data_IF_678579676364
#
_entry.id   IF_678579676364
#
_cell.length_a   1.000
_cell.length_b   1.000
_cell.length_c   1.000
_cell.angle_alpha   90.00
_cell.angle_beta   90.00
_cell.angle_gamma   90.00
#
_symmetry.space_group_name_H-M   'P 1'
#
loop_
_entity.id
_entity.type
_entity.pdbx_description
1 polymer ?
#
# COMPACT_ATOMS: atom_id res chain seq x y z
N UNK A 1 52.21 -28.39 -26.37
CA UNK A 1 52.70 -27.51 -25.42
C UNK A 1 52.10 -26.39 -25.87
N UNK A 2 50.43 -26.32 -25.97
CA UNK A 2 50.04 -24.68 -27.17
C UNK A 2 48.91 -24.37 -26.00
N UNK A 3 48.41 -25.10 -24.81
CA UNK A 3 47.13 -24.59 -24.01
C UNK A 3 47.72 -23.78 -23.15
N UNK A 4 48.87 -23.80 -22.44
CA UNK A 4 49.11 -22.95 -21.38
C UNK A 4 49.71 -21.12 -21.91
N UNK A 5 49.88 -20.97 -23.01
CA UNK A 5 50.25 -20.34 -23.85
C UNK A 5 49.06 -18.70 -24.31
N UNK A 6 48.09 -19.76 -24.65
CA UNK A 6 46.75 -19.36 -24.82
C UNK A 6 46.13 -18.71 -23.39
N UNK A 7 46.30 -19.22 -22.35
CA UNK A 7 45.49 -19.10 -20.93
C UNK A 7 46.39 -17.69 -20.26
N UNK A 8 47.81 -18.39 -20.57
CA UNK A 8 48.42 -16.55 -20.48
C UNK A 8 48.25 -15.14 -21.01
N UNK A 9 47.68 -15.27 -22.55
CA UNK A 9 47.51 -14.26 -23.61
C UNK A 9 46.55 -13.61 -22.65
N UNK A 10 45.32 -14.74 -22.66
CA UNK A 10 44.32 -14.28 -21.83
C UNK A 10 44.08 -14.07 -20.52
N UNK A 11 44.81 -14.03 -20.29
CA UNK A 11 45.49 -13.67 -18.62
C UNK A 11 45.78 -11.97 -18.62
N UNK A 12 47.26 -11.73 -19.56
CA UNK A 12 47.53 -10.84 -19.99
C UNK A 12 46.76 -9.54 -20.41
N UNK A 13 45.81 -10.01 -21.13
CA UNK A 13 44.66 -9.15 -21.75
C UNK A 13 43.76 -8.71 -20.81
N UNK A 14 43.07 -9.18 -19.79
CA UNK A 14 42.52 -9.06 -19.10
C UNK A 14 42.98 -8.31 -18.15
N UNK A 15 44.22 -8.58 -17.74
CA UNK A 15 45.32 -7.45 -16.37
C UNK A 15 45.30 -6.31 -17.13
N UNK A 16 45.41 -6.14 -18.17
CA UNK A 16 45.77 -5.15 -19.50
C UNK A 16 44.50 -4.11 -19.14
N UNK A 17 43.07 -4.78 -19.50
CA UNK A 17 41.79 -3.99 -19.45
C UNK A 17 41.75 -3.62 -17.91
N UNK A 18 41.96 -4.71 -16.88
CA UNK A 18 42.02 -3.74 -15.65
C UNK A 18 42.72 -2.59 -15.12
N UNK A 19 44.22 -2.70 -15.76
CA UNK A 19 44.95 -1.63 -15.42
C UNK A 19 44.84 0.00 -15.72
N UNK A 20 44.02 -0.44 -17.20
CA UNK A 20 43.83 0.71 -17.97
C UNK A 20 42.29 1.21 -16.83
N UNK A 21 42.40 1.90 -16.29
CA UNK A 21 41.12 2.62 -15.67
C UNK A 21 40.51 3.96 -16.34
N UNK A 22 39.69 3.76 -17.10
CA UNK A 22 38.50 4.84 -17.71
C UNK A 22 39.29 5.67 -18.67
N UNK A 23 38.81 4.94 -19.94
CA UNK A 23 39.65 6.02 -21.45
C UNK A 23 37.99 7.30 -21.19
N UNK A 24 38.32 8.96 -21.53
CA UNK A 24 38.17 9.50 -21.36
C UNK A 24 37.50 9.48 -22.88
N UNK A 25 37.41 8.75 -23.49
CA UNK A 25 36.85 8.62 -25.26
C UNK A 25 35.07 9.33 -25.15
N UNK A 26 34.46 7.77 -23.88
CA UNK A 26 32.83 7.68 -23.76
C UNK A 26 32.30 9.22 -22.67
N UNK A 27 33.11 9.82 -22.07
CA UNK A 27 32.50 10.84 -21.96
C UNK A 27 32.86 12.18 -23.14
N UNK A 28 33.32 12.12 -23.86
CA UNK A 28 33.51 13.26 -24.95
C UNK A 28 32.32 12.56 -25.73
N UNK A 29 31.86 11.32 -26.05
CA UNK A 29 31.04 11.45 -26.97
C UNK A 29 29.54 11.25 -26.04
N UNK A 30 29.25 11.08 -25.18
CA UNK A 30 27.92 11.54 -24.73
C UNK A 30 27.76 13.22 -24.93
N UNK A 31 28.84 14.09 -24.68
CA UNK A 31 28.73 15.73 -24.60
C UNK A 31 28.20 15.92 -26.11
N UNK A 32 29.07 15.05 -26.94
CA UNK A 32 29.01 15.38 -28.49
C UNK A 32 27.31 15.14 -28.67
N UNK A 33 26.65 14.36 -28.32
CA UNK A 33 25.34 13.41 -28.67
C UNK A 33 24.27 14.83 -27.67
N UNK A 34 24.67 15.49 -26.58
CA UNK A 34 23.96 16.41 -26.01
C UNK A 34 24.29 17.62 -26.40
N UNK A 35 24.97 17.72 -27.17
CA UNK A 35 25.08 19.00 -28.04
C UNK A 35 24.44 18.93 -29.12
N UNK A 36 24.27 18.01 -30.26
CA UNK A 36 23.68 17.74 -31.22
C UNK A 36 22.53 18.04 -30.69
N UNK A 37 21.71 17.05 -29.94
CA UNK A 37 20.65 17.07 -29.08
C UNK A 37 19.82 18.37 -28.85
N UNK A 38 20.56 19.45 -28.02
CA UNK A 38 20.07 20.69 -28.16
C UNK A 38 20.38 21.74 -29.13
N UNK A 39 20.73 21.43 -30.20
CA UNK A 39 21.25 22.16 -31.35
C UNK A 39 19.89 21.76 -32.12
N UNK A 40 19.48 20.79 -32.20
CA UNK A 40 18.29 20.09 -33.05
C UNK A 40 17.07 20.84 -32.04
N UNK A 41 17.08 20.73 -31.03
CA UNK A 41 15.63 21.67 -29.93
C UNK A 41 16.08 23.01 -29.94
N UNK A 42 17.11 23.79 -30.16
CA UNK A 42 17.19 25.19 -30.66
C UNK A 42 16.68 25.84 -31.91
N UNK A 43 16.84 24.56 -32.86
CA UNK A 43 16.03 24.94 -34.16
C UNK A 43 14.34 24.32 -34.29
N UNK A 44 13.93 24.04 -33.39
CA UNK A 44 12.65 23.71 -33.10
C UNK A 44 11.77 24.73 -32.48
N UNK A 45 12.43 25.51 -31.50
CA UNK A 45 11.70 26.70 -30.61
C UNK A 45 11.88 28.33 -31.64
N UNK A 46 12.40 27.99 -32.38
CA UNK A 46 12.00 29.55 -33.94
C UNK A 46 11.09 29.92 -34.38
N UNK A 47 10.03 28.19 -34.33
CA UNK A 47 8.88 28.21 -35.21
C UNK A 47 7.81 28.06 -34.09
N UNK A 48 7.80 29.08 -33.48
CA UNK A 48 6.10 29.53 -32.96
C UNK A 48 6.31 31.35 -32.20
N UNK A 49 6.60 32.11 -33.41
CA UNK A 49 6.29 33.84 -32.65
C UNK A 49 4.85 33.62 -32.41
N UNK A 50 4.26 34.17 -31.42
CA UNK A 50 2.98 34.97 -31.31
C UNK A 50 2.91 36.34 -31.98
N UNK A 51 1.99 36.95 -32.25
CA UNK A 51 1.84 38.00 -31.07
C UNK A 51 0.91 38.39 -30.69
N UNK A 52 0.89 39.63 -29.49
CA UNK A 52 0.20 40.73 -29.76
C UNK A 52 -1.01 41.05 -28.26
N UNK A 53 -0.05 41.54 -27.40
CA UNK A 53 -0.82 41.98 -25.88
C UNK A 53 -2.09 42.92 -26.38
N UNK A 54 -3.17 43.11 -25.81
CA UNK A 54 -3.80 44.63 -25.88
C UNK A 54 -4.53 44.31 -24.75
N UNK A 55 -4.18 45.28 -23.71
CA UNK A 55 -5.32 45.84 -22.27
C UNK A 55 -6.35 45.96 -22.79
N UNK A 56 -7.11 45.48 -21.71
CA UNK A 56 -8.57 46.84 -20.77
C UNK A 56 -9.32 46.29 -20.21
N UNK A 57 -9.71 47.43 -19.12
CA UNK A 57 -10.84 47.07 -17.77
C UNK A 57 -12.51 46.61 -17.76
N UNK A 58 -12.49 46.54 -16.87
CA UNK A 58 -14.08 46.72 -16.29
C UNK A 58 -15.40 46.66 -17.01
N UNK A 59 -16.22 45.53 -16.38
CA UNK A 59 -17.32 45.45 -16.06
C UNK A 59 -18.31 44.41 -16.11
N UNK A 60 -18.82 44.47 -15.05
CA UNK A 60 -19.96 43.89 -14.48
C UNK A 60 -20.76 43.89 -15.28
N UNK A 61 -21.60 42.79 -16.13
CA UNK A 61 -23.22 42.33 -15.49
C UNK A 61 -23.62 41.53 -16.34
N UNK A 62 -24.46 40.39 -15.68
CA UNK A 62 -25.80 39.31 -15.63
C UNK A 62 -26.39 38.92 -16.87
N UNK A 63 -26.28 37.90 -16.52
CA UNK A 63 -27.46 36.90 -17.00
C UNK A 63 -27.71 35.95 -15.81
N UNK A 64 -29.30 35.60 -15.36
CA UNK A 64 -29.38 34.88 -14.47
C UNK A 64 -30.59 34.13 -15.31
N UNK A 65 -30.56 32.99 -14.25
CA UNK A 65 -31.77 32.15 -14.52
C UNK A 65 -31.97 31.07 -15.44
N UNK A 66 -32.17 29.66 -15.28
CA UNK A 66 -33.22 29.40 -13.80
C UNK A 66 -33.53 27.91 -13.47
N UNK A 67 -33.24 27.68 -12.43
CA UNK A 67 -33.97 26.06 -11.63
C UNK A 67 -33.41 26.58 -10.58
N UNK A 68 -34.37 27.02 -9.85
CA UNK A 68 -34.81 27.05 -8.37
C UNK A 68 -36.18 26.56 -7.99
N UNK A 69 -36.93 25.55 -7.92
CA UNK A 69 -38.42 25.66 -7.84
C UNK A 69 -38.25 23.88 -6.99
N UNK A 70 -37.23 23.00 -6.94
CA UNK A 70 -37.53 21.52 -6.94
C UNK A 70 -36.80 21.38 -5.65
N UNK A 71 -36.10 22.28 -5.29
CA UNK A 71 -35.23 21.38 -3.89
C UNK A 71 -35.88 22.06 -2.35
N UNK A 72 -36.81 22.72 -2.22
CA UNK A 72 -37.88 22.97 -1.46
C UNK A 72 -39.39 21.43 -1.04
N UNK A 73 -38.84 20.95 -1.58
CA UNK A 73 -39.93 20.17 -1.91
C UNK A 73 -39.74 18.42 -1.63
N UNK A 74 -38.29 18.43 -1.75
CA UNK A 74 -37.17 17.60 -1.11
C UNK A 74 -36.77 17.61 0.39
N UNK A 75 -36.84 18.53 0.93
CA UNK A 75 -36.39 18.58 2.09
C UNK A 75 -37.62 18.33 3.34
N UNK A 76 -38.85 18.37 2.69
CA UNK A 76 -40.02 18.40 3.59
C UNK A 76 -40.46 16.63 3.74
N UNK A 77 -40.44 15.77 2.30
CA UNK A 77 -40.53 14.46 2.73
C UNK A 77 -39.23 13.26 3.30
N UNK A 78 -37.83 13.72 3.55
CA UNK A 78 -37.67 13.58 4.46
C UNK A 78 -37.72 13.99 5.99
N UNK A 79 -38.18 14.88 6.44
CA UNK A 79 -38.82 15.01 7.67
C UNK A 79 -39.58 14.03 8.03
N UNK A 80 -40.54 13.65 7.65
CA UNK A 80 -41.73 12.96 7.50
C UNK A 80 -41.64 11.19 7.69
N UNK A 81 -40.12 10.74 6.92
CA UNK A 81 -39.86 9.79 6.95
C UNK A 81 -38.81 9.38 8.73
N UNK A 82 -38.41 10.18 9.16
CA UNK A 82 -37.54 10.22 10.64
C UNK A 82 -38.63 10.27 11.70
N UNK A 83 -39.80 11.72 11.66
CA UNK A 83 -41.14 10.90 12.42
C UNK A 83 -41.81 9.66 12.80
N UNK A 84 -41.78 9.02 11.69
CA UNK A 84 -42.46 7.47 11.78
C UNK A 84 -41.49 6.66 12.50
N UNK A 85 -40.27 6.54 12.19
CA UNK A 85 -39.52 5.61 12.89
C UNK A 85 -39.56 5.64 14.32
N UNK A 86 -39.18 7.08 14.87
CA UNK A 86 -39.00 7.21 16.29
C UNK A 86 -40.51 6.73 17.04
N UNK A 87 -41.84 6.61 16.10
CA UNK A 87 -42.99 6.32 16.74
C UNK A 87 -42.52 4.74 16.95
N UNK A 88 -41.95 3.98 16.51
CA UNK A 88 -42.02 2.58 16.21
C UNK A 88 -40.87 1.72 17.37
N UNK A 89 -40.17 2.81 18.21
CA UNK A 89 -39.36 2.52 19.12
C UNK A 89 -39.64 2.65 20.66
N UNK A 90 -41.37 2.90 20.63
CA UNK A 90 -41.72 2.87 21.97
C UNK A 90 -42.72 1.62 22.15
N UNK A 91 -42.23 0.16 22.39
CA UNK A 91 -42.73 -0.67 23.50
C UNK A 91 -42.11 -1.81 23.46
N UNK A 92 -41.53 -1.75 24.71
CA UNK A 92 -41.12 -2.96 25.40
C UNK A 92 -40.06 -3.13 26.65
N UNK A 93 -41.23 -1.97 27.79
CA UNK A 93 -40.32 -1.70 28.63
C UNK A 93 -40.76 -2.93 29.48
N UNK A 94 -39.72 -3.63 29.68
CA UNK A 94 -39.91 -5.10 30.33
C UNK A 94 -39.45 -4.69 31.94
N UNK A 95 -40.10 -4.31 32.57
CA UNK A 95 -39.91 -4.04 34.22
C UNK A 95 -39.94 -6.00 34.75
N UNK A 96 -38.75 -6.22 35.31
CA UNK A 96 -38.16 -6.83 35.87
C UNK A 96 -38.09 -6.61 37.66
N UNK A 97 -38.48 -7.18 38.30
CA UNK A 97 -38.45 -6.64 40.09
C UNK A 97 -37.17 -6.67 40.16
N UNK A 98 -36.46 -6.12 41.02
CA UNK A 98 -35.40 -6.42 41.75
C UNK A 98 -36.04 -6.77 43.42
N UNK A 99 -36.11 -8.06 43.92
CA UNK A 99 -35.93 -8.48 44.99
C UNK A 99 -35.93 -10.17 45.21
N UNK A 100 -34.86 -10.87 45.41
CA UNK A 100 -34.55 -11.60 46.73
C UNK A 100 -33.09 -12.30 46.51
N UNK A 101 -32.30 -11.74 47.43
CA UNK A 101 -31.02 -12.47 47.58
C UNK A 101 -31.62 -13.89 48.03
N UNK A 102 -31.53 -14.69 48.07
CA UNK A 102 -30.43 -15.41 49.51
C UNK A 102 -29.79 -16.87 48.93
N UNK A 103 -28.91 -17.64 49.16
CA UNK A 103 -28.43 -18.42 49.27
C UNK A 103 -28.27 -19.64 48.44
N UNK A 104 -27.26 -20.42 47.86
CA UNK A 104 -27.13 -21.64 47.65
C UNK A 104 -25.23 -21.80 47.47
N UNK A 105 -24.37 -22.24 48.39
CA UNK A 105 -23.22 -22.20 48.54
C UNK A 105 -22.73 -23.96 47.54
N UNK A 106 -22.17 -23.41 46.48
CA UNK A 106 -21.16 -24.38 46.42
C UNK A 106 -20.65 -23.99 45.13
N UNK A 107 -18.95 -24.45 45.64
CA UNK A 107 -17.79 -24.01 44.87
C UNK A 107 -17.48 -24.79 44.26
N UNK A 108 -17.83 -23.97 42.64
CA UNK A 108 -16.97 -24.42 41.17
C UNK A 108 -15.55 -24.36 40.85
N UNK A 109 -15.01 -24.14 40.37
CA UNK A 109 -13.52 -24.18 40.64
C UNK A 109 -13.61 -22.19 39.78
N UNK A 110 -12.66 -21.44 39.89
CA UNK A 110 -12.54 -20.17 39.82
C UNK A 110 -11.80 -20.93 38.37
N UNK A 111 -12.76 -20.13 37.15
CA UNK A 111 -11.90 -20.07 35.81
C UNK A 111 -11.14 -18.35 35.79
N UNK A 112 -9.76 -18.84 36.07
CA UNK A 112 -9.15 -17.43 35.64
C UNK A 112 -9.62 -16.72 34.92
N UNK A 113 -9.85 -15.25 34.81
CA UNK A 113 -9.99 -14.46 33.85
C UNK A 113 -8.60 -14.71 32.35
N UNK A 114 -9.12 -14.68 31.39
CA UNK A 114 -8.45 -15.18 30.41
C UNK A 114 -7.50 -13.62 30.17
N UNK A 115 -6.68 -13.18 30.73
CA UNK A 115 -5.81 -12.30 30.13
C UNK A 115 -6.03 -12.35 28.83
N UNK A 116 -6.13 -11.16 27.97
CA UNK A 116 -6.30 -11.08 26.97
C UNK A 116 -4.73 -10.75 26.25
N UNK A 117 -4.25 -11.47 25.73
CA UNK A 117 -2.21 -11.53 25.69
C UNK A 117 -2.43 -10.10 24.73
N UNK A 118 -1.72 -9.17 25.34
CA UNK A 118 -1.37 -7.96 24.67
C UNK A 118 -0.72 -8.51 23.62
N UNK A 119 -0.80 -8.00 22.46
CA UNK A 119 -0.08 -8.42 21.26
C UNK A 119 1.74 -7.93 21.66
N UNK A 120 2.42 -8.68 21.45
CA UNK A 120 3.89 -8.40 21.85
C UNK A 120 4.10 -7.31 21.44
N UNK A 121 4.66 -5.90 22.66
CA UNK A 121 5.29 -4.67 22.13
C UNK A 121 6.17 -4.86 20.85
N UNK A 122 6.12 -4.61 19.43
CA UNK A 122 6.92 -4.54 18.93
C UNK A 122 8.20 -3.81 18.72
N UNK A 123 9.37 -4.19 18.84
CA UNK A 123 10.35 -3.38 19.00
C UNK A 123 10.96 -2.35 17.78
N UNK A 124 9.96 -2.15 16.62
CA UNK A 124 9.85 -0.69 15.99
C UNK A 124 8.54 -0.12 16.63
N UNK A 125 8.23 -0.37 17.25
CA UNK A 125 7.44 0.55 18.32
C UNK A 125 8.10 1.50 19.22
N UNK A 126 9.29 1.13 19.28
CA UNK A 126 10.00 1.68 20.38
C UNK A 126 11.50 2.50 19.63
N UNK A 127 11.38 3.49 19.64
CA UNK A 127 12.43 4.39 19.02
C UNK A 127 12.40 4.73 17.15
N UNK A 128 13.66 4.73 17.05
CA UNK A 128 13.85 4.88 15.23
C UNK A 128 13.76 3.47 14.72
N UNK A 129 13.18 3.38 13.63
CA UNK A 129 12.89 2.25 12.62
C UNK A 129 12.96 2.46 11.10
N UNK A 130 13.79 2.03 10.43
CA UNK A 130 12.82 1.91 8.77
C UNK A 130 12.74 1.29 8.46
N UNK A 131 11.32 1.88 7.37
CA UNK A 131 10.11 1.37 6.76
C UNK A 131 10.33 1.56 5.38
N UNK A 132 10.04 0.79 4.61
CA UNK A 132 10.14 0.26 3.16
C UNK A 132 8.90 1.13 2.53
N UNK A 133 8.73 1.92 1.30
CA UNK A 133 7.28 2.47 1.07
C UNK A 133 7.08 1.60 -0.25
N UNK A 134 5.97 1.72 -0.44
CA UNK A 134 5.35 0.98 -2.13
C UNK A 134 4.00 1.66 -2.52
N UNK A 135 4.16 1.48 -3.74
CA UNK A 135 2.91 2.08 -3.93
C UNK A 135 1.48 0.73 -4.77
N UNK A 136 0.38 0.74 -4.59
CA UNK A 136 0.04 -0.33 -5.07
C UNK A 136 -1.32 0.38 -5.31
N UNK A 137 -2.23 0.21 -6.04
CA UNK A 137 -3.18 0.56 -6.77
C UNK A 137 -3.41 2.05 -6.78
N UNK A 138 -1.84 2.65 -6.55
CA UNK A 138 -2.17 4.44 -6.36
C UNK A 138 -2.12 4.63 -4.90
N UNK A 139 -2.47 3.14 -3.95
CA UNK A 139 -2.08 3.60 -2.69
C UNK A 139 -0.62 3.29 -2.17
N UNK A 140 -0.10 4.64 -1.02
CA UNK A 140 0.97 4.41 -0.47
C UNK A 140 1.27 3.25 0.52
N UNK A 141 1.95 2.04 1.06
CA UNK A 141 1.97 1.93 2.09
C UNK A 141 3.15 1.10 2.15
N UNK A 142 3.27 1.05 4.12
CA UNK A 142 5.18 0.99 4.70
C UNK A 142 4.87 0.01 5.39
N UNK A 143 6.13 -0.63 4.85
CA UNK A 143 6.26 -2.23 6.05
C UNK A 143 7.50 -1.82 6.49
N UNK A 144 7.51 -2.09 7.97
CA UNK A 144 9.11 -2.31 8.40
C UNK A 144 10.38 -2.76 7.97
N UNK A 145 11.22 -2.50 7.88
CA UNK A 145 12.47 -3.26 7.17
C UNK A 145 12.77 -4.35 8.53
N UNK A 146 12.76 -3.93 9.48
CA UNK A 146 12.73 -5.38 10.09
C UNK A 146 12.11 -6.63 10.30
N UNK A 147 11.04 -6.13 9.56
CA UNK A 147 9.71 -7.83 9.63
C UNK A 147 9.90 -7.63 7.69
N UNK A 148 11.01 -7.16 7.34
CA UNK A 148 10.69 -7.33 5.54
C UNK A 148 11.87 -8.48 5.44
N UNK A 149 11.13 -9.74 4.56
CA UNK A 149 11.62 -10.85 4.12
C UNK A 149 12.94 -10.65 3.07
N UNK A 150 12.61 -9.87 2.27
CA UNK A 150 12.94 -10.06 1.24
C UNK A 150 12.49 -9.45 0.20
N UNK A 151 12.79 -8.96 -1.36
CA UNK A 151 11.84 -8.37 -2.19
C UNK A 151 12.25 -8.75 -3.45
N UNK A 152 11.31 -9.41 -4.33
CA UNK A 152 11.57 -10.61 -5.71
C UNK A 152 10.81 -9.85 -6.38
N UNK A 153 11.32 -9.44 -7.90
CA UNK A 153 10.73 -9.51 -9.11
C UNK A 153 9.73 -10.41 -9.64
N UNK A 154 8.65 -9.30 -9.64
CA UNK A 154 7.43 -10.60 -10.26
C UNK A 154 7.91 -11.72 -11.34
N UNK A 155 7.29 -13.00 -10.94
CA UNK A 155 7.57 -13.87 -11.97
C UNK A 155 6.27 -14.83 -13.11
N UNK A 156 6.52 -15.59 -13.25
CA UNK A 156 5.01 -16.67 -13.89
C UNK A 156 4.55 -16.94 -12.42
N UNK A 157 3.23 -16.84 -12.03
CA UNK A 157 2.82 -17.20 -11.04
C UNK A 157 1.22 -18.42 -11.36
N UNK A 158 1.93 -19.17 -10.63
CA UNK A 158 0.37 -20.21 -10.59
C UNK A 158 -0.72 -19.68 -9.96
N UNK A 159 -1.82 -19.67 -10.61
CA UNK A 159 -3.26 -19.61 -9.85
C UNK A 159 -3.60 -21.04 -9.50
N UNK A 160 -3.97 -21.10 -8.12
CA UNK A 160 -5.19 -22.44 -7.69
C UNK A 160 -6.33 -21.70 -7.94
N UNK A 161 -7.13 -22.73 -8.13
CA UNK A 161 -8.83 -23.12 -7.89
C UNK A 161 -8.96 -23.07 -6.65
N UNK A 162 -10.51 -22.37 -6.38
CA UNK A 162 -10.89 -22.33 -5.17
C UNK A 162 -9.89 -22.18 -3.81
N UNK A 163 -9.03 -21.27 -4.02
CA UNK A 163 -8.37 -20.23 -2.96
C UNK A 163 -9.20 -18.63 -3.01
N UNK A 164 -9.44 -18.21 -1.65
CA UNK A 164 -9.94 -16.91 -1.81
C UNK A 164 -9.21 -15.89 -3.00
N UNK A 165 -10.39 -15.03 -2.71
CA UNK A 165 -10.30 -13.97 -4.03
C UNK A 165 -8.89 -12.99 -4.13
N UNK A 166 -8.41 -12.68 -2.91
CA UNK A 166 -7.18 -12.23 -2.57
C UNK A 166 -5.92 -13.02 -2.94
N UNK A 167 -6.10 -13.94 -3.39
CA UNK A 167 -5.11 -15.06 -3.78
C UNK A 167 -4.75 -15.33 -4.63
N UNK A 168 -3.37 -14.90 -5.32
CA UNK A 168 -3.00 -14.27 -7.11
C UNK A 168 -2.45 -15.93 -7.26
N UNK A 169 -2.27 -16.35 -6.76
CA UNK A 169 -1.29 -17.68 -7.00
C UNK A 169 0.02 -18.10 -6.00
N UNK A 170 0.85 -19.35 -6.64
CA UNK A 170 2.01 -19.08 -6.15
C UNK A 170 3.17 -19.13 -7.06
N UNK A 171 4.31 -18.58 -6.74
CA UNK A 171 5.66 -18.02 -7.18
C UNK A 171 6.77 -18.88 -6.95
N UNK A 172 7.06 -19.45 -8.30
CA UNK A 172 8.43 -20.23 -7.89
C UNK A 172 9.45 -19.45 -7.71
N UNK A 173 10.48 -18.90 -6.67
CA UNK A 173 11.73 -18.12 -6.70
C UNK A 173 12.56 -19.19 -6.16
N UNK A 174 14.09 -19.87 -6.63
CA UNK A 174 15.24 -20.30 -6.41
C UNK A 174 14.76 -21.07 -6.02
N UNK A 175 13.94 -22.12 -6.33
CA UNK A 175 13.03 -23.21 -6.01
C UNK A 175 12.50 -22.80 -3.99
N UNK A 176 12.32 -21.98 -3.92
CA UNK A 176 11.33 -21.21 -2.62
C UNK A 176 9.96 -20.81 -3.75
N UNK A 177 9.15 -21.53 -3.09
CA UNK A 177 7.85 -21.65 -3.21
C UNK A 177 6.80 -20.38 -2.45
N UNK A 178 6.68 -19.38 -2.90
CA UNK A 178 6.24 -18.11 -2.69
C UNK A 178 4.45 -17.79 -3.02
N UNK A 179 3.57 -18.03 -1.98
CA UNK A 179 2.37 -17.56 -1.77
C UNK A 179 1.98 -15.59 -2.33
N UNK A 180 1.52 -15.79 -3.14
CA UNK A 180 1.22 -14.27 -3.42
C UNK A 180 0.00 -14.05 -3.99
N UNK A 181 -0.04 -12.73 -3.18
CA UNK A 181 -1.30 -12.35 -2.54
C UNK A 181 -1.07 -10.55 -3.19
N UNK A 182 -2.65 -10.95 -3.75
CA UNK A 182 -3.52 -9.46 -4.32
C UNK A 182 -3.35 -8.56 -3.54
N UNK A 183 -2.57 -7.29 -3.16
CA UNK A 183 -2.13 -6.50 -2.09
C UNK A 183 -3.33 -5.35 -2.39
N UNK A 184 -3.65 -5.07 -4.20
CA UNK A 184 -4.28 -3.91 -4.42
C UNK A 184 -6.15 -4.81 -3.59
N UNK A 185 -6.44 -5.73 -4.01
CA UNK A 185 -7.82 -6.91 -3.23
C UNK A 185 -7.68 -6.71 -1.53
N UNK A 186 -6.60 -6.68 -0.74
CA UNK A 186 -6.22 -7.30 0.24
C UNK A 186 -6.60 -5.83 0.75
N UNK A 187 -6.19 -4.86 0.62
CA UNK A 187 -6.29 -3.11 1.43
C UNK A 187 -7.19 -2.40 0.75
N UNK A 188 -7.72 -2.69 -0.35
CA UNK A 188 -8.90 -1.94 -0.69
C UNK A 188 -9.86 -3.10 -1.65
N UNK A 189 -10.53 -3.51 -0.97
CA UNK A 189 -11.51 -4.79 -1.82
C UNK A 189 -12.89 -4.05 -2.05
N UNK A 190 -13.02 -2.52 -1.40
CA UNK A 190 -13.96 -2.13 -1.90
C UNK A 190 -13.70 -1.39 -3.14
N UNK A 191 -12.61 -0.91 -4.02
CA UNK A 191 -12.37 -0.05 -5.23
C UNK A 191 -12.03 -0.70 -6.14
N UNK A 192 -11.95 -2.52 -5.91
CA UNK A 192 -11.38 -2.96 -6.48
C UNK A 192 -12.22 -3.40 -8.06
N UNK A 193 -12.22 -2.03 -8.77
CA UNK A 193 -13.06 -2.79 -10.07
C UNK A 193 -12.28 -3.41 -10.89
N UNK A 194 -12.81 -4.31 -11.91
CA UNK A 194 -12.07 -4.84 -13.55
C UNK A 194 -11.32 -4.07 -14.21
N UNK A 195 -11.54 -2.96 -13.98
CA UNK A 195 -10.64 -1.48 -14.70
C UNK A 195 -9.51 -1.47 -14.25
N UNK A 196 -9.61 -1.59 -12.78
CA UNK A 196 -8.83 -1.07 -11.90
C UNK A 196 -7.33 -2.68 -11.95
N UNK A 197 -8.46 -3.73 -12.31
CA UNK A 197 -7.76 -5.03 -12.37
C UNK A 197 -6.50 -5.29 -13.61
N UNK A 198 -7.49 -4.64 -14.39
CA UNK A 198 -6.52 -3.97 -15.79
C UNK A 198 -5.57 -3.29 -16.19
N UNK A 199 -5.64 -2.32 -15.35
CA UNK A 199 -4.59 -1.29 -15.13
C UNK A 199 -3.52 -2.14 -14.06
N UNK A 200 -3.49 -2.72 -13.05
CA UNK A 200 -2.82 -2.97 -12.25
C UNK A 200 -1.18 -3.81 -12.68
N UNK A 201 0.06 -3.25 -12.73
CA UNK A 201 1.08 -3.98 -13.30
C UNK A 201 1.70 -4.23 -11.92
N UNK A 202 1.71 -5.71 -11.40
CA UNK A 202 1.63 -5.94 -10.68
C UNK A 202 4.00 -6.57 -10.89
N UNK A 203 4.68 -5.67 -10.37
CA UNK A 203 6.28 -5.55 -11.26
C UNK A 203 7.00 -6.45 -9.98
N UNK A 204 7.12 -6.30 -8.55
CA UNK A 204 7.52 -6.65 -7.64
C UNK A 204 6.78 -7.33 -6.28
N UNK A 205 7.24 -8.75 -5.84
CA UNK A 205 6.59 -9.65 -4.92
C UNK A 205 7.49 -8.73 -3.47
N UNK A 206 7.10 -8.26 -2.46
CA UNK A 206 7.40 -8.42 -1.25
C UNK A 206 7.16 -9.53 -0.41
N UNK A 207 8.80 -9.66 0.23
CA UNK A 207 8.18 -11.16 1.01
C UNK A 207 7.84 -10.76 2.83
N UNK A 208 6.69 -11.26 3.36
CA UNK A 208 6.82 -11.14 4.64
C UNK A 208 7.59 -11.97 5.98
N UNK A 209 8.44 -10.88 6.51
CA UNK A 209 9.24 -12.13 7.36
C UNK A 209 9.72 -13.10 7.37
N UNK A 210 9.60 -13.94 7.62
CA UNK A 210 10.37 -15.06 7.21
C UNK A 210 9.12 -16.48 6.93
N UNK A 211 7.91 -15.62 6.40
CA UNK A 211 7.07 -16.43 6.11
C UNK A 211 6.98 -17.16 4.38
N UNK A 212 6.41 -17.98 4.17
CA UNK A 212 5.65 -17.74 2.63
C UNK A 212 5.18 -16.77 2.10
N UNK A 213 4.59 -15.99 2.64
CA UNK A 213 3.63 -14.65 2.04
C UNK A 213 4.32 -13.52 1.08
N UNK A 214 3.93 -13.53 0.16
CA UNK A 214 4.48 -12.62 -0.67
C UNK A 214 3.26 -11.41 -1.08
N UNK A 215 3.29 -9.86 -0.80
CA UNK A 215 2.54 -9.13 -1.33
C UNK A 215 3.16 -8.67 -2.39
N UNK A 216 2.02 -8.45 -3.45
CA UNK A 216 1.90 -7.95 -4.67
C UNK A 216 2.37 -6.34 -4.72
N UNK A 217 3.13 -5.71 -5.24
CA UNK A 217 3.49 -4.30 -5.60
C UNK A 217 3.78 -3.87 -7.12
N UNK A 218 3.40 -2.33 -7.60
CA UNK A 218 3.79 -1.97 -8.75
C UNK A 218 5.01 -1.33 -8.66
N UNK A 219 5.31 -0.38 -7.50
CA UNK A 219 6.40 0.09 -7.74
C UNK A 219 7.10 0.49 -6.24
N UNK A 220 8.16 0.00 -5.68
CA UNK A 220 8.94 0.54 -4.40
C UNK A 220 9.31 1.69 -4.99
N UNK A 221 9.26 2.56 -3.65
CA UNK A 221 9.86 4.18 -3.56
C UNK A 221 10.72 3.99 -2.88
N UNK A 222 11.07 3.97 -1.61
CA UNK A 222 12.19 4.48 -0.92
C UNK A 222 11.78 4.15 0.58
N UNK A 223 13.39 3.71 1.35
CA UNK A 223 13.50 3.39 2.49
C UNK A 223 13.36 4.90 3.55
N UNK A 224 12.44 5.12 4.46
CA UNK A 224 12.34 6.33 5.36
C UNK A 224 12.81 6.01 6.52
N UNK A 225 13.38 6.75 7.99
CA UNK A 225 13.50 6.13 8.92
C UNK A 225 12.03 7.58 9.69
N UNK A 226 11.61 6.41 10.36
CA UNK A 226 10.82 7.13 11.16
C UNK A 226 10.63 7.12 12.93
N UNK A 227 10.10 8.14 13.44
CA UNK A 227 10.20 7.95 14.62
C UNK A 227 8.47 7.04 14.96
N UNK A 228 8.34 6.84 15.97
CA UNK A 228 7.14 6.51 16.83
C UNK A 228 6.39 8.08 16.66
N UNK A 229 7.01 8.67 16.79
CA UNK A 229 6.01 10.51 16.88
C UNK A 229 5.45 10.68 15.66
N UNK A 230 6.22 9.57 14.88
CA UNK A 230 5.50 10.27 13.00
C UNK A 230 4.10 9.22 13.15
N UNK A 231 4.48 8.15 13.82
CA UNK A 231 3.49 6.95 12.97
C UNK A 231 1.88 7.27 14.26
N UNK A 232 0.84 7.40 13.70
CA UNK A 232 -0.53 7.44 14.66
C UNK A 232 -1.03 6.10 14.54
N UNK A 233 -0.07 5.51 15.97
CA UNK A 233 -0.26 3.77 16.27
C UNK A 233 -2.09 4.19 16.81
N UNK A 234 -2.12 2.87 16.57
CA UNK A 234 -4.12 2.21 16.91
C UNK A 234 -3.62 1.46 18.23
N UNK A 235 -4.81 1.70 19.24
CA UNK A 235 -5.16 0.49 20.48
C UNK A 235 -6.33 -0.25 20.13
N UNK A 236 -7.23 0.22 19.31
CA UNK A 236 -8.41 -0.65 19.30
C UNK A 236 -7.88 -1.74 17.77
N UNK A 237 -8.10 -3.13 17.97
CA UNK A 237 -8.41 -3.89 16.61
C UNK A 237 -9.60 -3.25 16.20
N UNK A 238 -9.70 -3.01 14.76
CA UNK A 238 -10.76 -2.49 13.85
C UNK A 238 -10.96 -3.39 13.04
N UNK A 239 -12.06 -2.75 11.96
CA UNK A 239 -12.11 -3.52 10.73
C UNK A 239 -10.50 -4.14 9.90
N UNK A 240 -9.54 -3.87 10.33
CA UNK A 240 -8.75 -3.77 9.49
C UNK A 240 -7.30 -4.43 10.48
N UNK A 241 -6.98 -5.59 11.05
CA UNK A 241 -5.77 -6.01 12.03
C UNK A 241 -4.70 -5.74 11.61
N UNK A 242 -4.56 -5.97 10.82
CA UNK A 242 -3.33 -5.80 9.55
C UNK A 242 -2.72 -4.47 9.35
N UNK A 243 -3.62 -3.55 10.03
CA UNK A 243 -2.36 -2.12 9.73
C UNK A 243 -2.30 -1.46 10.84
N UNK A 244 -1.05 -1.81 10.96
CA UNK A 244 -0.16 -0.97 13.05
C UNK A 244 -0.77 0.81 13.40
N UNK A 245 -0.91 1.35 12.03
CA UNK A 245 -1.25 2.50 12.29
C UNK A 245 -0.58 3.59 11.27
N UNK A 246 -0.80 4.74 11.22
CA UNK A 246 -0.89 5.87 9.76
C UNK A 246 -0.06 6.66 10.14
N UNK A 247 1.17 6.85 8.83
CA UNK A 247 2.27 7.76 9.17
C UNK A 247 1.95 9.18 9.07
N UNK A 248 1.86 9.92 9.46
CA UNK A 248 1.79 11.43 9.76
C UNK A 248 2.45 12.12 8.30
N UNK A 249 3.78 11.87 8.02
CA UNK A 249 4.47 12.84 7.00
C UNK A 249 3.94 12.19 5.67
N UNK A 250 3.57 11.34 4.93
CA UNK A 250 3.65 10.88 3.66
C UNK A 250 2.02 10.28 3.76
N UNK A 251 1.09 10.33 4.98
CA UNK A 251 -0.04 9.96 4.61
C UNK A 251 -0.47 8.31 4.22
N UNK A 252 0.57 7.44 4.63
CA UNK A 252 0.62 6.38 4.23
C UNK A 252 0.24 5.44 5.12
N UNK A 253 -0.07 4.30 5.20
CA UNK A 253 -0.63 2.89 5.60
C UNK A 253 0.27 2.02 6.36
N UNK A 254 0.79 2.18 7.91
CA UNK A 254 1.92 1.12 8.02
C UNK A 254 1.12 -0.24 8.74
N UNK A 255 2.01 -1.35 7.94
CA UNK A 255 1.19 -2.76 8.00
C UNK A 255 2.13 -3.34 8.95
N UNK A 256 1.44 -3.88 9.96
CA UNK A 256 1.48 -4.71 11.09
C UNK A 256 1.86 -6.25 10.29
N UNK A 257 2.83 -6.67 10.07
CA UNK A 257 3.22 -8.00 9.57
C UNK A 257 3.14 -9.51 10.06
N UNK A 258 3.30 -9.23 11.59
CA UNK A 258 2.78 -10.50 12.02
C UNK A 258 1.20 -10.73 12.00
N UNK A 259 0.31 -9.57 12.18
CA UNK A 259 -0.76 -9.49 11.73
C UNK A 259 -1.42 -9.87 10.87
N UNK A 260 -0.92 -9.39 9.49
CA UNK A 260 -0.97 -9.81 8.51
C UNK A 260 -0.76 -11.30 7.87
N UNK A 261 0.47 -11.96 8.20
CA UNK A 261 0.59 -13.18 8.34
C UNK A 261 -0.54 -14.00 8.75
N UNK A 262 -0.55 -13.74 10.03
CA UNK A 262 -1.84 -14.50 11.11
C UNK A 262 -3.13 -14.89 10.46
N UNK A 263 -3.23 -13.13 9.85
CA UNK A 263 -4.91 -13.23 8.90
C UNK A 263 -4.51 -14.45 7.57
N UNK A 264 -3.49 -14.06 7.10
CA UNK A 264 -3.42 -14.73 5.77
C UNK A 264 -3.46 -16.88 5.80
N UNK A 265 -2.73 -16.83 7.21
CA UNK A 265 -2.60 -18.21 7.52
C UNK A 265 -3.94 -18.72 7.85
N UNK A 266 -4.74 -17.96 8.40
CA UNK A 266 -6.15 -18.37 8.91
C UNK A 266 -6.98 -18.38 7.91
N UNK A 267 -6.51 -17.71 6.67
CA UNK A 267 -7.56 -17.87 5.39
C UNK A 267 -8.72 -16.72 5.22
N UNK A 268 -8.93 -15.76 6.23
CA UNK A 268 -10.06 -14.69 6.83
C UNK A 268 -9.84 -13.35 5.69
N UNK A 269 -10.86 -13.65 4.78
CA UNK A 269 -11.07 -12.55 4.13
C UNK A 269 -11.66 -10.62 5.11
N UNK A 270 -10.89 -9.88 5.08
CA UNK A 270 -10.44 -8.75 4.98
C UNK A 270 -11.85 -8.33 5.30
N UNK A 271 -13.14 -8.51 4.67
CA UNK A 271 -14.66 -8.60 5.13
C UNK A 271 -15.34 -9.56 5.74
N UNK A 272 -14.98 -10.33 6.47
CA UNK A 272 -15.43 -11.84 7.40
C UNK A 272 -15.66 -10.89 8.84
#
# INVERSE_FOLDING_TARGET
MSNLIASQKVMQHYLAALLTEEEPQQQVALQQQKQQLNELLAQAVVTTTEPAVSTQTVSKASSKQASTTQTEQALAGLKQKFVQAEQAMQLTQREVPVAQRLAVDTPAPVAEPAVVAAAPVKDYRQGRFQALFFDVAGLKVAVPLKELGGIHQMAAVNSLFGKPDWFKGVMLYREQKINTVDTARWVMPEKYDQSLQQKLNYQYVIMLGNSNWGLCCESLINTYMLEQDDVKWREAEGKRPWMAGLIKKHMCVLVDVDAMIDLLNRGLDITA
#
